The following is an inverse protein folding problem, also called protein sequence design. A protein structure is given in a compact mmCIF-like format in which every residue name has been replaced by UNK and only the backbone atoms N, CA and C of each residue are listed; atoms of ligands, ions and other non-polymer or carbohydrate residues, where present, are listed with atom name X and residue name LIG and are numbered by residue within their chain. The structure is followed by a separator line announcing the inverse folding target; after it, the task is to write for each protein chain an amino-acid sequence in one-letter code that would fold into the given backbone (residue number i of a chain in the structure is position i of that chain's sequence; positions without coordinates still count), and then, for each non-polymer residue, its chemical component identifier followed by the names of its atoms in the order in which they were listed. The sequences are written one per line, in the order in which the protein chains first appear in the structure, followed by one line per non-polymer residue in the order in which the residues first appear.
data_IF_477061837066
#
_entry.id   IF_477061837066
#
_cell.length_a   1.000
_cell.length_b   1.000
_cell.length_c   1.000
_cell.angle_alpha   90.00
_cell.angle_beta   90.00
_cell.angle_gamma   90.00
#
_symmetry.space_group_name_H-M   'P 1'
#
loop_
_entity.id
_entity.type
_entity.pdbx_description
1 polymer ?
#
# COMPACT_ATOMS: atom_id res chain seq x y z
N UNK A 1 -11.12 17.22 16.72
CA UNK A 1 -10.08 15.97 18.07
C UNK A 1 -9.00 16.23 17.94
N UNK A 2 -8.21 15.75 18.83
CA UNK A 2 -6.92 15.43 19.48
C UNK A 2 -7.17 13.99 18.89
N UNK A 3 -6.31 13.57 18.47
CA UNK A 3 -5.78 11.90 17.80
C UNK A 3 -4.21 12.15 17.90
N UNK A 4 -3.86 11.02 18.79
CA UNK A 4 -2.46 10.60 19.27
C UNK A 4 -2.32 9.51 18.05
N UNK A 5 -1.25 9.37 17.16
CA UNK A 5 -1.23 7.97 16.42
C UNK A 5 0.15 7.34 17.01
N UNK A 6 0.32 6.27 16.82
CA UNK A 6 1.17 5.56 17.41
C UNK A 6 1.91 4.79 16.01
N UNK A 7 3.15 4.40 16.24
CA UNK A 7 3.85 3.60 14.85
C UNK A 7 5.28 2.83 15.73
N UNK A 8 5.40 1.99 15.65
CA UNK A 8 7.01 1.37 16.02
C UNK A 8 7.54 0.94 14.81
N UNK A 9 7.50 0.89 13.56
CA UNK A 9 7.78 0.41 12.42
C UNK A 9 9.06 0.75 12.36
N UNK A 10 9.60 0.26 10.92
CA UNK A 10 11.27 0.27 10.76
C UNK A 10 10.85 2.16 10.80
N UNK A 11 11.87 2.89 11.29
CA UNK A 11 12.05 4.42 11.89
C UNK A 11 12.24 4.93 10.27
N UNK A 12 11.64 6.23 10.25
CA UNK A 12 11.64 7.10 8.90
C UNK A 12 11.02 8.48 9.32
N UNK A 13 11.59 9.42 8.70
CA UNK A 13 11.06 10.80 8.90
C UNK A 13 9.68 10.87 7.45
N UNK A 14 8.73 11.57 7.85
CA UNK A 14 7.77 11.94 6.84
C UNK A 14 7.94 12.95 5.38
N UNK A 15 9.37 13.77 5.68
CA UNK A 15 10.16 14.02 4.71
C UNK A 15 10.73 13.24 3.40
N UNK A 16 10.96 11.95 4.12
CA UNK A 16 11.60 10.92 3.38
C UNK A 16 11.07 10.53 1.90
N UNK A 17 9.88 10.94 1.95
CA UNK A 17 8.67 10.64 0.89
C UNK A 17 8.79 11.18 -0.21
N UNK A 18 9.94 12.50 0.23
CA UNK A 18 10.48 13.30 -1.53
C UNK A 18 11.67 13.11 -1.95
N UNK A 19 12.36 12.39 -1.05
CA UNK A 19 13.70 11.92 -1.54
C UNK A 19 14.05 10.35 -1.76
N UNK A 20 13.22 9.80 -0.82
CA UNK A 20 13.67 8.25 -0.73
C UNK A 20 12.47 7.38 -1.10
N UNK A 21 12.54 6.24 -1.34
CA UNK A 21 11.14 5.51 -1.06
C UNK A 21 10.93 4.81 0.13
N UNK A 22 9.72 4.83 0.73
CA UNK A 22 9.19 4.45 1.92
C UNK A 22 8.38 3.59 1.37
N UNK A 23 8.44 2.66 2.70
CA UNK A 23 7.52 1.17 2.93
C UNK A 23 5.96 1.87 2.71
N UNK A 24 5.22 0.82 1.89
CA UNK A 24 3.51 0.72 2.19
C UNK A 24 2.92 1.28 3.09
N UNK A 25 4.01 0.56 4.00
CA UNK A 25 3.11 0.99 5.74
C UNK A 25 2.76 2.73 6.10
N UNK A 26 4.28 2.88 5.91
CA UNK A 26 4.54 4.22 6.50
C UNK A 26 3.96 5.14 5.75
N UNK A 27 3.55 5.02 4.12
CA UNK A 27 2.99 5.83 3.21
C UNK A 27 1.54 5.29 3.69
N UNK A 28 0.94 4.70 4.38
CA UNK A 28 -0.47 4.54 4.44
C UNK A 28 -0.78 5.29 5.95
N UNK A 29 0.60 5.58 6.78
CA UNK A 29 0.51 6.21 8.14
C UNK A 29 0.60 7.67 7.69
N UNK A 30 1.59 7.88 7.09
CA UNK A 30 1.16 9.59 6.77
C UNK A 30 0.12 10.13 6.13
N UNK A 31 -0.36 9.16 5.53
CA UNK A 31 -1.23 9.24 4.48
C UNK A 31 -2.52 9.53 5.28
N UNK A 32 -2.97 9.09 5.88
CA UNK A 32 -3.83 9.27 6.60
C UNK A 32 -3.71 10.32 8.24
N UNK A 33 -2.71 10.51 8.68
CA UNK A 33 -2.33 11.48 9.54
C UNK A 33 -2.57 12.89 8.98
N UNK A 34 -2.40 12.93 7.61
CA UNK A 34 -2.00 14.18 6.97
C UNK A 34 -3.60 14.47 6.68
N UNK A 35 -4.83 12.83 5.91
CA UNK A 35 -5.86 13.42 6.16
C UNK A 35 -6.53 13.73 7.08
N UNK A 36 -6.43 13.17 8.25
CA UNK A 36 -7.26 13.58 9.14
C UNK A 36 -6.81 15.12 9.48
N UNK A 37 -6.20 15.61 9.37
CA UNK A 37 -5.80 17.04 9.58
C UNK A 37 -6.63 17.55 8.50
N UNK A 38 -6.64 17.21 7.46
CA UNK A 38 -7.30 17.80 6.31
C UNK A 38 -8.80 18.19 6.40
N UNK A 39 -9.19 16.88 7.50
CA UNK A 39 -10.81 17.15 8.06
C UNK A 39 -10.85 17.79 9.05
N UNK A 40 -9.83 18.38 9.92
CA UNK A 40 -10.10 19.63 11.25
C UNK A 40 -9.51 19.11 12.16
N UNK A 41 -9.12 18.04 12.44
CA UNK A 41 -8.46 17.40 13.46
C UNK A 41 -6.93 18.43 13.81
N UNK A 42 -6.57 17.97 15.46
CA UNK A 42 -5.53 17.88 15.58
C UNK A 42 -4.61 16.79 15.69
N UNK A 43 -3.75 16.50 15.39
CA UNK A 43 -3.05 15.23 14.82
C UNK A 43 -1.06 15.46 15.42
N UNK A 44 -1.23 14.34 16.24
CA UNK A 44 0.18 14.25 16.97
C UNK A 44 0.32 12.71 16.20
N UNK A 45 1.21 12.53 15.84
CA UNK A 45 1.97 11.34 14.72
C UNK A 45 3.54 11.13 15.94
N UNK A 46 3.61 9.95 16.15
CA UNK A 46 4.59 9.46 17.39
C UNK A 46 5.14 8.25 16.48
N UNK A 47 6.79 7.94 15.90
CA UNK A 47 7.02 6.97 15.35
C UNK A 47 8.44 6.89 15.73
N UNK A 48 9.18 5.76 15.25
CA UNK A 48 10.36 5.33 15.09
C UNK A 48 11.28 6.29 14.35
N UNK A 49 12.59 6.84 14.49
CA UNK A 49 13.63 7.96 14.05
C UNK A 49 13.25 8.75 13.22
N UNK A 50 13.72 10.00 12.59
CA UNK A 50 13.44 11.24 12.08
C UNK A 50 13.47 12.46 13.45
N UNK A 51 13.19 13.16 13.61
CA UNK A 51 13.39 14.33 14.34
C UNK A 51 11.98 15.26 14.47
N UNK A 52 11.84 15.48 15.89
CA UNK A 52 10.61 16.26 15.83
C UNK A 52 10.36 17.48 15.16
N UNK A 53 8.81 17.42 14.99
CA UNK A 53 9.13 18.86 13.27
C UNK A 53 7.53 18.86 13.16
N UNK A 54 6.67 19.95 12.68
CA UNK A 54 5.37 20.25 12.68
C UNK A 54 5.35 20.06 10.86
N UNK A 55 5.01 19.29 10.09
CA UNK A 55 4.70 19.03 8.92
C UNK A 55 3.40 18.82 8.42
N UNK A 56 2.54 19.65 7.09
CA UNK A 56 1.52 19.40 7.24
C UNK A 56 0.56 19.54 7.46
N UNK A 57 0.67 20.36 9.42
CA UNK A 57 -0.26 20.28 9.79
C UNK A 57 -0.02 19.13 11.02
N UNK A 58 0.34 18.15 10.76
CA UNK A 58 0.93 16.81 11.64
C UNK A 58 2.28 17.46 12.59
N UNK A 59 1.87 17.24 14.01
CA UNK A 59 2.81 17.11 14.99
C UNK A 59 3.49 15.65 14.91
N UNK A 60 4.84 15.81 14.31
CA UNK A 60 5.79 14.52 14.52
C UNK A 60 6.33 14.43 15.68
N UNK A 61 6.49 13.58 16.19
CA UNK A 61 7.40 13.21 16.97
C UNK A 61 8.11 11.84 17.19
N UNK A 62 8.95 11.84 17.88
CA UNK A 62 9.25 10.48 18.58
C UNK A 62 9.03 9.61 19.32
N UNK A 63 8.66 8.55 18.90
CA UNK A 63 7.88 7.49 20.06
C UNK A 63 8.01 7.25 21.54
N UNK A 64 9.28 7.59 21.90
CA UNK A 64 9.47 7.62 23.11
C UNK A 64 10.22 9.05 23.45
N UNK A 65 9.15 10.63 23.06
CA UNK A 65 9.27 11.55 23.29
C UNK A 65 8.95 11.86 24.84
N UNK A 66 9.71 12.37 25.53
CA UNK A 66 9.53 12.63 27.40
C UNK A 66 8.69 13.73 27.75
N UNK A 67 8.17 14.08 26.68
CA UNK A 67 7.20 15.17 26.52
C UNK A 67 5.38 14.54 26.18
N UNK A 68 4.13 14.76 27.24
CA UNK A 68 3.10 13.77 27.48
C UNK A 68 2.74 14.55 26.35
N UNK A 69 1.23 13.42 25.10
CA UNK A 69 1.19 14.19 24.03
C UNK A 69 0.40 15.22 24.11
N UNK A 70 0.21 16.40 23.39
CA UNK A 70 -0.15 17.56 22.92
C UNK A 70 0.24 18.00 23.92
N UNK A 71 1.44 18.28 24.77
CA UNK A 71 1.74 19.32 26.00
C UNK A 71 1.23 18.69 27.80
N UNK A 72 0.27 17.30 27.84
CA UNK A 72 -0.34 17.00 28.73
C UNK A 72 -1.70 17.50 28.46
N UNK A 73 -2.29 18.07 27.21
CA UNK A 73 -3.72 17.79 26.82
C UNK A 73 -4.16 16.83 27.09
N UNK A 74 -5.97 16.72 27.08
CA UNK A 74 -6.88 15.53 27.14
C UNK A 74 -6.59 15.03 25.15
N UNK A 75 -6.05 13.43 25.14
CA UNK A 75 -6.12 13.11 23.92
C UNK A 75 -8.19 12.52 23.86
N UNK A 76 -8.63 12.82 22.65
CA UNK A 76 -9.86 12.02 22.27
C UNK A 76 -9.69 10.52 21.59
N UNK A 77 -8.75 10.43 20.93
CA UNK A 77 -8.65 8.94 20.61
C UNK A 77 -6.85 8.88 19.63
N UNK A 78 -6.58 7.40 20.12
CA UNK A 78 -5.51 6.83 20.10
C UNK A 78 -5.57 6.12 18.64
N UNK A 79 -4.86 6.26 17.78
CA UNK A 79 -4.98 5.11 16.44
C UNK A 79 -3.58 4.42 17.05
N UNK A 80 -3.35 3.12 16.90
CA UNK A 80 -2.22 2.45 17.24
C UNK A 80 -2.36 1.86 15.97
N UNK A 81 -0.84 1.64 15.48
CA UNK A 81 -0.73 1.02 14.05
C UNK A 81 0.10 -0.62 14.44
N UNK A 82 -0.56 -1.32 13.57
CA UNK A 82 -0.02 -2.70 13.14
C UNK A 82 0.51 -3.37 14.76
N UNK A 83 1.01 -2.43 15.36
CA UNK A 83 1.57 -3.33 16.65
C UNK A 83 0.84 -3.66 18.00
N UNK A 84 0.53 -4.54 18.36
CA UNK A 84 -0.22 -4.74 19.78
C UNK A 84 0.47 -3.96 21.06
N UNK A 85 1.89 -4.15 21.08
CA UNK A 85 2.61 -3.83 21.88
C UNK A 85 2.72 -2.55 22.68
N UNK A 86 2.21 -1.45 21.34
CA UNK A 86 2.02 -0.33 21.60
C UNK A 86 0.65 0.42 22.59
N UNK A 87 -0.24 -0.93 22.55
CA UNK A 87 -1.41 -0.47 23.27
C UNK A 87 -1.40 -0.29 24.57
N UNK A 88 0.26 -0.55 24.97
CA UNK A 88 0.53 -0.36 26.32
C UNK A 88 1.55 0.72 26.65
N UNK A 89 1.64 1.39 26.02
CA UNK A 89 2.22 2.56 25.49
C UNK A 89 2.42 3.47 26.44
N UNK A 90 3.43 3.85 26.90
CA UNK A 90 3.17 5.18 28.25
C UNK A 90 2.05 6.29 27.74
N UNK A 91 2.09 6.70 26.28
CA UNK A 91 1.53 8.07 25.81
C UNK A 91 -0.01 7.38 25.68
N UNK A 92 -0.52 6.14 25.51
CA UNK A 92 -1.65 5.84 25.35
C UNK A 92 -2.54 6.45 27.07
N UNK A 93 -3.43 7.60 27.19
CA UNK A 93 -4.00 7.83 28.33
C UNK A 93 -5.00 6.50 28.78
N UNK A 94 -5.49 6.10 29.69
CA UNK A 94 -6.19 5.19 29.88
C UNK A 94 -8.35 5.42 29.90
N UNK A 95 -8.44 6.63 29.77
CA UNK A 95 -10.04 7.06 28.89
C UNK A 95 -9.81 7.60 27.54
N UNK A 96 -8.98 7.23 26.25
CA UNK A 96 -9.35 7.38 25.40
C UNK A 96 -9.43 5.94 24.77
N UNK A 97 -10.07 6.57 23.52
CA UNK A 97 -11.14 5.83 22.59
C UNK A 97 -9.66 5.17 21.87
N UNK A 98 -9.68 3.95 21.99
CA UNK A 98 -8.36 3.39 21.65
C UNK A 98 -8.71 2.48 19.91
N UNK A 99 -7.88 3.19 19.34
CA UNK A 99 -8.56 2.25 17.98
C UNK A 99 -7.14 1.55 17.15
N UNK A 100 -7.36 0.15 16.96
CA UNK A 100 -5.56 -0.33 15.94
C UNK A 100 -6.28 -0.83 14.79
N UNK A 101 -5.46 -0.30 14.25
CA UNK A 101 -5.21 -0.54 12.67
C UNK A 101 -4.68 -2.03 13.16
N UNK A 102 -5.21 -2.63 12.11
CA UNK A 102 -4.31 -3.61 11.77
C UNK A 102 -4.15 -4.21 10.24
N UNK A 103 -2.89 -4.04 9.84
CA UNK A 103 -2.69 -4.97 8.37
C UNK A 103 -2.00 -6.25 8.27
N UNK A 104 -1.48 -7.00 9.30
CA UNK A 104 -0.73 -8.53 9.33
C UNK A 104 -1.89 -9.00 8.92
N UNK A 105 -1.29 -10.25 9.27
CA UNK A 105 -1.93 -11.96 9.65
C UNK A 105 -2.47 -11.99 11.16
N UNK A 106 -3.77 -12.20 11.27
CA UNK A 106 -4.58 -12.24 12.54
C UNK A 106 -4.49 -12.91 12.92
N UNK A 107 -3.76 -14.22 12.45
CA UNK A 107 -3.23 -14.98 13.75
C UNK A 107 -2.29 -14.84 14.82
N UNK A 108 -1.78 -13.76 14.71
CA UNK A 108 -0.37 -12.92 15.32
C UNK A 108 -1.48 -12.48 16.55
N UNK A 109 -2.76 -12.01 16.60
CA UNK A 109 -3.58 -11.04 17.12
C UNK A 109 -4.44 -12.15 18.48
N UNK A 110 -4.22 -13.58 18.13
CA UNK A 110 -4.93 -14.86 18.50
C UNK A 110 -3.94 -15.25 20.51
N UNK A 111 -2.67 -14.63 20.18
CA UNK A 111 -1.88 -15.11 21.56
C UNK A 111 -3.05 -14.19 22.92
N UNK A 112 -2.99 -14.92 23.91
CA UNK A 112 -3.70 -14.63 25.27
C UNK A 112 -3.31 -13.13 25.80
N UNK A 113 -2.42 -13.02 25.71
CA UNK A 113 -2.30 -11.51 26.63
C UNK A 113 -2.04 -10.69 25.29
N UNK A 114 -2.52 -10.76 24.03
CA UNK A 114 -2.77 -9.45 23.00
C UNK A 114 -4.47 -9.58 23.22
N UNK A 115 -5.06 -10.74 23.03
CA UNK A 115 -6.29 -10.68 23.24
C UNK A 115 -7.24 -9.93 24.68
N UNK A 116 -6.31 -10.29 26.14
CA UNK A 116 -6.51 -9.46 26.88
C UNK A 116 -6.30 -7.64 26.83
N UNK A 117 -5.62 -7.60 25.99
CA UNK A 117 -5.10 -6.15 26.27
C UNK A 117 -6.17 -5.48 25.41
N UNK A 118 -7.11 -6.39 24.32
CA UNK A 118 -7.86 -5.95 23.49
C UNK A 118 -8.88 -5.75 24.54
N UNK A 119 -9.06 -6.90 25.14
CA UNK A 119 -11.02 -6.78 25.85
C UNK A 119 -10.48 -5.93 27.00
N UNK A 120 -9.34 -5.67 27.61
CA UNK A 120 -9.19 -4.69 28.83
C UNK A 120 -9.49 -3.02 28.73
N UNK A 121 -8.94 -2.88 27.68
CA UNK A 121 -9.17 -1.53 27.03
C UNK A 121 -9.93 -1.28 25.66
N UNK A 122 -10.51 -2.39 25.80
CA UNK A 122 -11.97 -2.47 24.77
C UNK A 122 -11.94 -1.55 23.54
N UNK A 123 -10.59 -2.11 23.24
CA UNK A 123 -10.27 -1.68 22.08
C UNK A 123 -11.29 -2.10 20.38
N UNK A 124 -11.43 -0.54 19.84
CA UNK A 124 -11.72 -1.13 18.20
C UNK A 124 -10.41 -1.78 17.16
N UNK A 125 -10.70 -2.45 17.01
CA UNK A 125 -9.42 -3.57 15.85
C UNK A 125 -10.32 -3.25 14.74
N UNK A 126 -9.33 -2.19 13.69
CA UNK A 126 -9.82 -2.60 12.31
C UNK A 126 -9.10 -3.29 11.18
N UNK A 127 -9.58 -4.02 10.93
CA UNK A 127 -9.18 -4.92 9.43
C UNK A 127 -8.90 -4.24 8.27
N UNK A 128 -8.21 -4.46 7.50
CA UNK A 128 -8.28 -3.69 5.90
C UNK A 128 -8.83 -4.38 5.25
N UNK A 129 -9.37 -5.44 5.47
CA UNK A 129 -10.01 -6.79 4.61
C UNK A 129 -10.83 -7.63 5.32
N UNK A 130 -12.34 -8.27 4.71
CA UNK A 130 -13.18 -9.15 5.40
C UNK A 130 -12.13 -10.35 5.50
N UNK A 131 -11.48 -10.94 4.89
CA UNK A 131 -10.70 -11.85 5.12
C UNK A 131 -10.54 -12.41 6.15
N UNK A 132 -9.49 -11.21 6.45
CA UNK A 132 -8.73 -10.78 7.96
C UNK A 132 -9.87 -10.72 9.09
N UNK A 133 -10.84 -9.86 8.86
CA UNK A 133 -11.59 -9.83 10.11
C UNK A 133 -12.71 -11.21 10.01
N UNK A 134 -12.85 -12.18 9.38
CA UNK A 134 -13.37 -13.54 9.30
C UNK A 134 -12.75 -14.04 10.31
N UNK A 135 -11.13 -14.11 9.34
CA UNK A 135 -10.12 -14.80 10.03
C UNK A 135 -9.72 -14.53 11.67
N UNK A 136 -9.92 -13.66 12.11
CA UNK A 136 -10.03 -13.51 13.09
C UNK A 136 -10.96 -13.78 14.12
N UNK A 137 -10.75 -14.80 15.46
CA UNK A 137 -11.90 -15.70 16.20
C UNK A 137 -11.37 -15.38 17.22
N UNK A 138 -11.64 -14.25 17.93
CA UNK A 138 -11.73 -13.83 19.15
C UNK A 138 -13.20 -12.72 19.88
N UNK A 139 -13.63 -13.17 20.50
CA UNK A 139 -15.07 -12.26 20.95
C UNK A 139 -14.02 -10.98 21.81
N UNK A 140 -14.62 -9.97 21.44
CA UNK A 140 -13.79 -8.95 21.77
C UNK A 140 -15.01 -7.98 22.04
N UNK A 141 -15.12 -6.84 23.22
CA UNK A 141 -15.75 -5.99 23.60
C UNK A 141 -16.49 -4.99 22.86
N UNK A 142 -15.75 -5.21 21.30
CA UNK A 142 -16.18 -4.39 20.68
C UNK A 142 -16.43 -5.25 19.60
N UNK A 143 -16.70 -5.35 18.37
CA UNK A 143 -17.17 -6.34 17.39
C UNK A 143 -16.34 -5.28 16.58
N UNK A 144 -15.02 -6.49 15.72
CA UNK A 144 -14.22 -5.29 14.52
C UNK A 144 -15.05 -5.26 13.82
N UNK A 145 -14.20 -3.96 12.77
CA UNK A 145 -14.19 -3.50 11.58
C UNK A 145 -14.05 -3.58 10.41
N UNK A 146 -13.87 -3.56 9.18
CA UNK A 146 -13.57 -3.31 8.08
C UNK A 146 -13.43 -2.04 7.66
N UNK A 147 -11.85 -1.35 7.33
CA UNK A 147 -11.86 -0.10 6.30
C UNK A 147 -10.51 -0.59 5.32
N UNK A 148 -11.51 -0.52 4.64
CA UNK A 148 -10.13 -0.42 3.21
C UNK A 148 -9.35 0.75 3.13
N UNK A 149 -8.05 0.47 2.87
CA UNK A 149 -6.95 1.57 2.83
C UNK A 149 -7.73 2.25 1.32
N UNK A 150 -7.14 3.61 1.53
CA UNK A 150 -7.05 4.87 0.45
C UNK A 150 -5.86 4.61 -0.30
N UNK A 151 -6.03 5.29 -1.81
CA UNK A 151 -4.68 5.55 -2.81
C UNK A 151 -4.49 6.96 -1.85
N UNK A 152 -2.99 7.28 -2.10
CA UNK A 152 -2.04 8.28 -1.50
C UNK A 152 -2.25 9.57 -2.43
N UNK A 153 -2.16 10.96 -2.32
CA UNK A 153 -2.64 11.90 -2.64
C UNK A 153 -2.00 12.12 -4.08
N UNK A 154 -0.43 12.05 -3.89
CA UNK A 154 0.47 11.79 -5.07
C UNK A 154 -0.05 11.23 -6.14
N UNK A 155 -0.79 9.54 -5.93
CA UNK A 155 -1.19 8.95 -7.32
C UNK A 155 -2.39 9.87 -7.73
N UNK A 156 -3.34 9.79 -7.17
CA UNK A 156 -4.49 10.88 -7.61
C UNK A 156 -4.01 12.15 -8.12
N UNK A 157 -3.22 12.38 -7.64
CA UNK A 157 -2.68 14.15 -8.61
C UNK A 157 -2.29 13.75 -9.89
N UNK A 158 -1.19 12.41 -9.85
CA UNK A 158 -0.66 11.97 -11.02
C UNK A 158 -1.77 11.32 -12.27
N UNK A 159 -2.66 11.16 -11.74
CA UNK A 159 -3.69 10.49 -12.58
C UNK A 159 -4.03 11.85 -13.83
N UNK A 160 -4.51 12.86 -13.03
CA UNK A 160 -4.76 14.16 -13.96
C UNK A 160 -4.03 14.82 -14.97
N UNK A 161 -2.71 13.84 -14.94
CA UNK A 161 -1.83 14.55 -16.21
C UNK A 161 -1.54 13.00 -17.05
N UNK A 162 -2.10 11.69 -17.28
CA UNK A 162 -1.92 10.99 -17.76
C UNK A 162 -3.35 10.16 -17.87
N UNK A 163 -4.47 10.63 -18.11
CA UNK A 163 -5.70 10.06 -17.76
C UNK A 163 -6.50 9.09 -19.34
N UNK A 164 -5.86 9.87 -20.20
CA UNK A 164 -6.23 9.49 -21.69
C UNK A 164 -5.17 8.35 -22.06
N UNK A 165 -5.76 7.69 -23.21
CA UNK A 165 -4.34 6.27 -23.25
C UNK A 165 -3.14 7.16 -24.31
N UNK A 166 -3.81 7.91 -25.24
CA UNK A 166 -2.49 8.66 -25.72
C UNK A 166 -1.68 9.52 -24.92
N UNK A 167 -1.76 9.45 -23.58
CA UNK A 167 -0.72 10.50 -22.78
C UNK A 167 0.07 9.20 -22.22
N UNK A 168 -0.47 8.13 -22.40
CA UNK A 168 0.10 6.82 -21.67
C UNK A 168 1.43 5.83 -22.81
N UNK A 169 2.30 5.57 -22.27
CA UNK A 169 3.57 4.52 -22.52
C UNK A 169 2.70 3.15 -22.62
N UNK A 170 2.99 2.49 -23.47
CA UNK A 170 3.10 0.87 -24.01
C UNK A 170 3.79 0.41 -22.72
N UNK A 171 2.92 0.69 -21.66
CA UNK A 171 4.41 0.51 -20.28
C UNK A 171 3.04 -0.53 -19.21
N UNK A 172 3.74 -1.45 -18.62
CA UNK A 172 3.12 -1.93 -17.50
C UNK A 172 4.46 -1.72 -16.38
N UNK A 173 3.60 -1.56 -15.04
CA UNK A 173 4.52 -1.35 -14.07
C UNK A 173 4.60 -2.84 -13.04
N UNK A 174 5.19 -3.10 -12.02
CA UNK A 174 5.55 -3.74 -10.75
C UNK A 174 6.32 -3.29 -9.82
N UNK A 175 5.53 -3.36 -8.90
CA UNK A 175 6.67 -2.97 -7.23
C UNK A 175 6.52 -4.23 -6.46
N UNK A 176 7.17 -5.02 -6.31
CA UNK A 176 7.33 -6.11 -5.30
C UNK A 176 9.01 -6.52 -5.16
N UNK A 177 8.80 -7.21 -3.44
CA UNK A 177 10.36 -7.73 -3.31
C UNK A 177 10.64 -9.35 -4.74
N UNK A 178 11.41 -10.06 -4.57
CA UNK A 178 11.89 -10.89 -5.32
C UNK A 178 10.90 -11.98 -5.24
N UNK A 179 10.66 -12.17 -4.11
CA UNK A 179 10.50 -13.17 -3.06
C UNK A 179 8.83 -13.28 -3.38
N UNK A 180 7.75 -12.48 -4.43
CA UNK A 180 6.45 -12.30 -4.14
C UNK A 180 5.79 -12.18 -5.81
N UNK A 181 6.22 -12.91 -6.62
CA UNK A 181 5.67 -13.27 -7.58
C UNK A 181 6.12 -12.26 -8.69
N UNK A 182 7.88 -12.04 -8.84
CA UNK A 182 8.13 -11.31 -9.82
C UNK A 182 9.00 -12.12 -11.18
N UNK A 183 9.17 -13.41 -10.32
CA UNK A 183 9.27 -14.19 -11.13
C UNK A 183 8.43 -14.90 -12.79
N UNK A 184 7.47 -14.67 -11.68
CA UNK A 184 6.27 -15.56 -12.38
C UNK A 184 6.01 -14.44 -13.47
N UNK A 185 5.54 -13.37 -13.18
CA UNK A 185 4.96 -12.29 -13.78
C UNK A 185 6.24 -12.00 -15.01
N UNK A 186 7.53 -11.95 -14.91
CA UNK A 186 8.65 -12.10 -16.07
C UNK A 186 8.58 -13.34 -16.81
N UNK A 187 8.05 -14.46 -16.51
CA UNK A 187 7.67 -16.03 -17.20
C UNK A 187 6.34 -15.43 -18.16
N UNK A 188 5.35 -14.75 -17.44
CA UNK A 188 4.26 -14.62 -18.28
C UNK A 188 4.31 -13.23 -19.48
N UNK A 189 5.25 -12.22 -19.14
CA UNK A 189 5.46 -11.15 -19.69
C UNK A 189 6.34 -11.64 -21.06
N UNK A 190 7.57 -12.50 -20.77
CA UNK A 190 8.02 -13.54 -22.29
C UNK A 190 7.25 -14.37 -22.51
N UNK A 191 6.54 -15.11 -22.29
CA UNK A 191 5.42 -16.27 -22.97
C UNK A 191 4.09 -15.31 -23.54
N UNK A 192 3.79 -14.69 -22.97
CA UNK A 192 2.33 -13.58 -23.69
C UNK A 192 2.23 -12.75 -24.13
N UNK A 193 2.98 -11.70 -23.68
CA UNK A 193 2.77 -10.49 -23.67
C UNK A 193 3.93 -9.81 -24.99
N UNK A 194 5.00 -10.12 -24.58
CA UNK A 194 6.39 -9.25 -25.58
C UNK A 194 5.95 -9.83 -26.92
N UNK A 195 5.34 -11.22 -27.09
CA UNK A 195 5.40 -11.79 -28.48
C UNK A 195 4.10 -10.74 -29.12
N UNK A 196 3.42 -10.57 -27.97
CA UNK A 196 2.24 -9.89 -29.28
C UNK A 196 2.42 -8.09 -29.44
N UNK A 197 3.14 -7.59 -28.37
CA UNK A 197 3.13 -6.03 -27.91
C UNK A 197 4.60 -6.18 -27.32
N UNK A 198 5.82 -6.03 -28.91
CA UNK A 198 7.05 -6.04 -28.87
C UNK A 198 7.79 -4.87 -28.49
N UNK A 199 6.80 -3.55 -28.35
CA UNK A 199 7.19 -2.29 -28.14
C UNK A 199 7.25 -1.90 -26.36
N UNK A 200 6.56 -2.96 -25.99
CA UNK A 200 5.98 -2.76 -24.31
C UNK A 200 7.29 -3.14 -23.64
N UNK A 201 7.08 -2.21 -22.52
CA UNK A 201 7.87 -2.31 -21.89
C UNK A 201 6.91 -2.78 -19.91
N UNK A 202 8.11 -3.83 -19.70
CA UNK A 202 7.65 -4.02 -18.20
C UNK A 202 8.47 -3.36 -17.43
N UNK A 203 8.36 -2.22 -16.52
CA UNK A 203 9.06 -1.69 -15.31
C UNK A 203 8.72 -2.48 -13.78
N UNK A 204 9.86 -3.04 -13.57
CA UNK A 204 10.28 -3.96 -12.16
C UNK A 204 10.96 -2.88 -11.03
N UNK A 205 10.12 -2.73 -9.99
CA UNK A 205 10.25 -1.74 -9.48
C UNK A 205 10.58 -2.83 -7.97
N UNK A 206 11.92 -3.01 -7.56
CA UNK A 206 12.40 -4.32 -6.58
C UNK A 206 13.80 -3.76 -5.89
N UNK A 207 13.77 -3.48 -4.45
CA UNK A 207 15.15 -3.21 -4.11
C UNK A 207 15.92 -3.94 -3.89
N UNK A 208 15.70 -5.07 -3.38
CA UNK A 208 16.17 -6.69 -3.40
C UNK A 208 16.95 -7.09 -4.79
N UNK A 209 15.85 -7.24 -5.87
CA UNK A 209 16.44 -7.59 -7.04
C UNK A 209 17.95 -6.50 -7.69
N UNK A 210 17.41 -5.40 -7.81
CA UNK A 210 18.34 -4.21 -8.25
C UNK A 210 19.61 -4.35 -7.16
N UNK A 211 19.56 -4.08 -6.17
CA UNK A 211 21.01 -4.31 -5.76
C UNK A 211 21.18 -5.77 -5.75
N UNK A 212 21.19 -6.85 -5.72
CA UNK A 212 21.35 -8.12 -6.47
C UNK A 212 22.03 -7.32 -7.92
N UNK A 213 21.34 -7.40 -8.59
CA UNK A 213 22.00 -7.24 -10.06
C UNK A 213 23.05 -6.15 -10.03
N UNK A 214 23.54 -5.04 -9.19
CA UNK A 214 24.33 -4.34 -8.78
C UNK A 214 25.57 -5.26 -8.03
N UNK A 215 25.49 -6.91 -7.55
CA UNK A 215 26.23 -7.05 -6.79
C UNK A 215 26.48 -6.62 -5.12
N UNK A 216 25.68 -6.26 -4.60
CA UNK A 216 25.43 -5.78 -3.29
C UNK A 216 24.99 -6.50 -2.36
N UNK A 217 23.74 -7.38 -3.00
CA UNK A 217 23.18 -8.60 -2.27
C UNK A 217 22.67 -9.71 -2.63
N UNK A 218 23.29 -10.65 -1.83
CA UNK A 218 23.29 -11.98 -1.86
C UNK A 218 21.79 -12.96 -1.92
N UNK A 219 20.96 -12.30 -1.27
CA UNK A 219 19.65 -12.65 -0.80
C UNK A 219 18.85 -13.54 -2.13
N UNK A 220 18.70 -12.70 -3.58
CA UNK A 220 18.42 -13.42 -4.72
C UNK A 220 18.94 -14.44 -5.62
N UNK A 221 18.82 -15.35 -5.68
CA UNK A 221 18.89 -16.55 -6.53
C UNK A 221 19.17 -16.04 -8.17
N UNK A 222 20.64 -17.07 -8.07
CA UNK A 222 21.01 -16.68 -9.45
C UNK A 222 19.88 -17.39 -10.70
N UNK A 223 19.23 -18.43 -10.71
CA UNK A 223 17.98 -18.26 -11.49
C UNK A 223 17.09 -16.93 -12.00
N UNK A 224 17.07 -16.16 -10.89
CA UNK A 224 15.67 -14.90 -11.18
C UNK A 224 16.54 -13.78 -11.49
N UNK A 225 18.05 -13.91 -11.06
CA UNK A 225 18.61 -12.98 -12.19
C UNK A 225 19.03 -13.27 -13.45
N UNK A 226 19.48 -14.47 -13.80
CA UNK A 226 19.50 -15.06 -15.30
C UNK A 226 18.48 -15.13 -15.90
N UNK A 227 17.04 -15.09 -15.53
CA UNK A 227 15.98 -14.77 -15.83
C UNK A 227 15.54 -13.23 -16.25
N UNK A 228 15.83 -12.05 -15.32
CA UNK A 228 16.45 -10.49 -15.67
C UNK A 228 16.52 -10.81 -16.85
N UNK A 229 17.94 -10.96 -17.10
CA UNK A 229 19.31 -10.73 -18.00
C UNK A 229 18.31 -11.28 -19.46
N UNK A 230 18.40 -12.40 -19.39
CA UNK A 230 17.55 -13.22 -20.23
C UNK A 230 16.18 -12.12 -20.95
N UNK A 231 15.10 -11.50 -20.28
CA UNK A 231 14.42 -10.93 -20.37
C UNK A 231 14.22 -9.62 -21.06
N UNK A 232 16.06 -8.69 -20.57
CA UNK A 232 15.66 -7.59 -20.95
C UNK A 232 15.50 -6.69 -22.53
N UNK A 233 16.20 -7.67 -23.41
CA UNK A 233 16.00 -7.85 -24.88
C UNK A 233 14.43 -7.94 -25.28
N UNK A 234 13.48 -8.47 -24.53
CA UNK A 234 12.24 -8.48 -23.96
C UNK A 234 11.03 -7.75 -23.73
N UNK A 235 11.60 -6.12 -23.42
CA UNK A 235 11.61 -4.96 -22.74
C UNK A 235 11.59 -5.44 -21.40
N UNK A 236 11.66 -5.87 -20.59
CA UNK A 236 11.63 -6.21 -18.90
C UNK A 236 13.06 -5.23 -18.57
N UNK A 237 12.80 -4.12 -17.73
CA UNK A 237 13.58 -3.61 -16.98
C UNK A 237 13.87 -3.75 -15.33
N UNK A 238 14.61 -3.53 -14.19
CA UNK A 238 14.87 -3.36 -13.33
C UNK A 238 15.02 -2.32 -12.80
N UNK A 239 14.54 -1.67 -11.91
CA UNK A 239 14.90 -0.31 -11.61
C UNK A 239 14.99 -0.38 -9.46
N UNK A 240 15.99 0.32 -9.11
CA UNK A 240 15.47 0.65 -7.85
C UNK A 240 13.98 1.58 -7.34
N UNK A 241 13.58 1.20 -6.56
CA UNK A 241 12.14 2.30 -6.48
C UNK A 241 12.59 3.52 -5.72
N UNK A 242 11.47 4.50 -6.52
CA UNK A 242 11.39 5.47 -6.35
C UNK A 242 10.89 6.77 -5.07
N UNK A 243 11.54 7.99 -5.02
CA UNK A 243 10.23 8.78 -4.15
C UNK A 243 8.73 8.94 -4.70
N UNK A 244 7.78 8.98 -3.52
CA UNK A 244 6.20 8.64 -3.72
C UNK A 244 5.96 9.32 -5.08
N UNK A 245 6.65 10.77 -5.05
CA UNK A 245 5.53 11.49 -6.57
C UNK A 245 6.37 11.06 -7.77
N UNK A 246 7.68 10.15 -7.53
CA UNK A 246 8.04 9.67 -9.09
C UNK A 246 7.66 8.53 -9.35
N UNK A 247 7.08 7.92 -8.65
CA UNK A 247 6.60 6.53 -8.49
C UNK A 247 5.22 6.75 -8.91
N UNK A 248 4.42 7.93 -8.37
CA UNK A 248 3.09 8.20 -8.90
C UNK A 248 3.05 8.68 -10.20
N UNK A 249 3.78 9.20 -10.51
CA UNK A 249 4.15 9.74 -12.14
C UNK A 249 4.20 7.96 -13.17
N UNK A 250 5.29 7.45 -12.60
CA UNK A 250 5.26 6.47 -13.43
C UNK A 250 4.59 5.60 -13.25
N UNK A 251 3.56 5.16 -12.73
CA UNK A 251 2.59 4.43 -12.50
C UNK A 251 1.03 5.28 -13.10
N UNK A 252 1.03 6.18 -13.01
CA UNK A 252 0.13 7.64 -13.77
C UNK A 252 -0.03 6.96 -15.11
N UNK A 253 1.35 7.47 -15.71
CA UNK A 253 2.34 6.68 -17.15
C UNK A 253 1.99 5.90 -17.81
N UNK A 254 2.12 4.61 -17.06
CA UNK A 254 1.47 3.14 -17.41
C UNK A 254 -0.10 2.85 -18.01
N UNK A 255 -0.19 1.91 -18.96
CA UNK A 255 -1.34 1.37 -19.12
C UNK A 255 -1.99 0.51 -18.51
N UNK A 256 -1.04 -0.58 -17.55
CA UNK A 256 -1.28 -1.84 -16.53
C UNK A 256 -0.46 -1.32 -15.27
N UNK A 257 -0.78 -1.88 -13.87
CA UNK A 257 0.06 -2.27 -12.93
C UNK A 257 0.00 -3.85 -12.93
N UNK A 258 0.81 -4.62 -12.87
CA UNK A 258 0.77 -5.68 -12.54
C UNK A 258 0.67 -6.16 -11.15
N UNK A 259 0.24 -7.81 -10.48
CA UNK A 259 0.20 -7.81 -9.35
C UNK A 259 0.00 -9.23 -9.38
N UNK A 260 1.31 -10.35 -8.82
CA UNK A 260 1.14 -11.79 -8.41
C UNK A 260 0.59 -12.11 -7.12
N UNK A 261 -0.57 -11.88 -6.63
CA UNK A 261 -0.77 -12.04 -4.93
C UNK A 261 -0.95 -13.49 -4.66
N UNK A 262 -0.48 -14.71 -5.60
CA UNK A 262 -0.34 -15.60 -4.69
C UNK A 262 0.65 -16.35 -3.75
N UNK A 263 1.86 -15.49 -3.71
CA UNK A 263 2.68 -15.46 -2.79
C UNK A 263 2.94 -14.19 -1.68
N UNK A 264 2.25 -13.24 -2.20
CA UNK A 264 1.91 -12.35 -0.98
C UNK A 264 1.67 -12.48 0.39
N UNK A 265 2.53 -12.32 1.47
CA UNK A 265 1.55 -11.44 2.96
C UNK A 265 1.36 -10.07 2.90
N UNK A 266 1.42 -9.59 1.58
CA UNK A 266 0.82 -8.46 1.69
C UNK A 266 -0.69 -7.87 1.78
N UNK A 267 -1.11 -7.81 3.11
CA UNK A 267 -2.43 -7.56 3.66
C UNK A 267 -3.47 -5.98 3.33
N UNK A 268 -2.02 -5.14 2.93
CA UNK A 268 -2.12 -3.46 2.92
C UNK A 268 -3.23 -3.72 1.74
N UNK A 269 -2.41 -4.05 0.45
CA UNK A 269 -2.77 -3.79 -0.90
C UNK A 269 -2.63 -2.12 -1.06
N UNK A 270 -1.96 -1.23 -0.84
CA UNK A 270 -1.45 -0.32 -0.72
C UNK A 270 -1.01 -0.03 -2.38
N UNK A 271 -0.06 -0.53 -2.98
CA UNK A 271 0.35 -0.64 -4.62
C UNK A 271 -0.86 -0.78 -5.43
N UNK A 272 -1.99 -1.38 -4.87
CA UNK A 272 -3.21 -1.53 -6.36
C UNK A 272 -4.37 -0.76 -5.60
N UNK A 273 -4.44 0.17 -4.48
CA UNK A 273 -4.86 1.30 -4.62
C UNK A 273 -4.20 2.65 -5.37
N UNK A 274 -3.19 2.52 -5.06
CA UNK A 274 -2.45 4.02 -5.50
C UNK A 274 -2.47 3.60 -6.90
N UNK A 275 -2.16 2.44 -7.40
CA UNK A 275 -2.72 2.33 -8.91
C UNK A 275 -3.77 2.72 -9.58
N UNK A 276 -5.16 2.38 -8.34
CA UNK A 276 -6.38 2.62 -8.89
C UNK A 276 -6.78 4.16 -8.44
N UNK A 277 -6.02 4.89 -7.58
CA UNK A 277 -5.51 5.90 -7.47
C UNK A 277 -5.18 7.02 -8.79
N UNK A 278 -3.99 6.26 -9.51
CA UNK A 278 -3.55 6.63 -10.61
C UNK A 278 -4.31 6.46 -11.82
N UNK A 279 -5.41 5.87 -11.53
CA UNK A 279 -6.41 5.56 -12.59
C UNK A 279 -5.61 4.21 -13.42
N UNK A 280 -4.70 3.61 -13.16
CA UNK A 280 -3.97 2.44 -13.58
C UNK A 280 -4.61 0.96 -13.47
N UNK A 281 -5.16 0.64 -14.74
CA UNK A 281 -5.69 -0.64 -14.46
C UNK A 281 -5.21 -1.60 -13.76
N UNK A 282 -5.58 -2.71 -12.82
CA UNK A 282 -4.56 -3.56 -12.11
C UNK A 282 -4.90 -4.90 -12.97
N UNK A 283 -3.85 -5.62 -13.10
CA UNK A 283 -4.09 -7.21 -13.10
C UNK A 283 -3.34 -8.04 -12.46
N UNK A 284 -4.10 -9.17 -11.60
CA UNK A 284 -3.75 -9.68 -10.60
C UNK A 284 -4.11 -10.63 -10.41
N UNK A 285 -3.14 -11.72 -10.01
CA UNK A 285 -3.34 -12.84 -9.95
C UNK A 285 -3.84 -13.87 -8.36
N UNK A 286 -4.98 -13.04 -8.05
CA UNK A 286 -5.77 -13.63 -6.65
C UNK A 286 -4.96 -12.72 -5.78
N UNK A 287 -5.08 -13.27 -4.68
CA UNK A 287 -4.61 -12.17 -3.35
C UNK A 287 -5.27 -11.21 -2.57
N UNK A 288 -4.66 -10.14 -1.92
CA UNK A 288 -5.34 -9.25 -1.60
C UNK A 288 -6.22 -8.18 -2.89
N UNK A 289 -5.83 -8.49 -3.61
CA UNK A 289 -6.91 -7.88 -4.82
C UNK A 289 -8.09 -8.44 -5.09
N UNK A 290 -8.66 -9.57 -4.56
CA UNK A 290 -9.80 -9.33 -4.70
C UNK A 290 -10.57 -8.73 -3.70
N UNK A 291 -10.18 -7.97 -2.75
CA UNK A 291 -11.07 -6.89 -1.93
C UNK A 291 -10.58 -5.41 -2.24
N UNK A 292 -9.88 -5.12 -3.32
CA UNK A 292 -9.07 -3.72 -3.73
C UNK A 292 -9.77 -3.57 -5.03
N UNK A 293 -9.65 -4.88 -5.90
CA UNK A 293 -9.76 -4.39 -7.57
C UNK A 293 -11.24 -5.02 -7.85
N UNK A 294 -12.31 -4.28 -8.32
CA UNK A 294 -13.17 -4.57 -8.96
C UNK A 294 -13.10 -5.28 -10.42
N UNK A 295 -13.82 -6.82 -10.03
CA UNK A 295 -13.48 -7.52 -11.37
C UNK A 295 -13.65 -7.12 -12.81
N UNK A 296 -13.06 -7.14 -14.03
CA UNK A 296 -14.00 -7.17 -15.31
C UNK A 296 -14.03 -5.35 -15.33
N UNK A 297 -14.03 -4.12 -14.11
CA UNK A 297 -14.05 -2.97 -13.91
C UNK A 297 -13.27 -2.08 -14.06
N UNK A 298 -12.40 -2.08 -12.76
CA UNK A 298 -10.80 -1.02 -12.22
C UNK A 298 -9.89 -1.97 -12.68
N UNK A 299 -10.25 -3.51 -13.22
CA UNK A 299 -8.99 -4.50 -13.19
C UNK A 299 -9.03 -5.65 -13.48
N UNK A 300 -8.52 -6.20 -13.29
CA UNK A 300 -8.73 -7.96 -13.54
C UNK A 300 -8.34 -9.08 -12.67
N UNK A 301 -9.09 -10.14 -11.63
CA UNK A 301 -8.65 -10.98 -11.41
C UNK A 301 -8.23 -11.95 -11.77
N UNK A 302 -7.31 -12.17 -12.66
CA UNK A 302 -7.48 -13.43 -13.51
C UNK A 302 -7.26 -14.74 -13.14
N UNK A 303 -7.89 -16.01 -13.18
CA UNK A 303 -7.74 -17.30 -13.11
C UNK A 303 -6.56 -17.65 -13.24
N UNK A 304 -5.36 -17.67 -14.19
CA UNK A 304 -4.13 -18.31 -14.85
C UNK A 304 -3.11 -17.46 -15.18
N UNK A 305 -2.04 -17.98 -15.89
CA UNK A 305 -0.68 -17.04 -16.32
C UNK A 305 -1.16 -16.46 -18.12
N UNK A 306 -2.32 -17.64 -18.77
CA UNK A 306 -2.60 -17.19 -20.05
C UNK A 306 -3.29 -15.76 -20.33
N UNK A 307 -4.50 -15.59 -19.37
CA UNK A 307 -4.91 -14.70 -19.19
C UNK A 307 -4.54 -13.90 -18.25
N UNK A 308 -3.93 -13.90 -17.64
CA UNK A 308 -3.07 -12.50 -17.11
C UNK A 308 -2.20 -12.18 -18.50
N UNK A 309 -1.30 -12.54 -19.00
CA UNK A 309 -0.90 -12.46 -20.42
C UNK A 309 -1.77 -11.43 -21.66
N UNK A 310 -2.70 -12.18 -21.26
CA UNK A 310 -3.79 -11.77 -22.37
C UNK A 310 -4.42 -10.25 -22.43
N UNK A 311 -5.03 -10.54 -20.92
CA UNK A 311 -5.51 -8.64 -20.18
C UNK A 311 -4.12 -8.08 -20.32
N UNK A 312 -3.04 -8.09 -19.79
CA UNK A 312 -2.02 -7.54 -19.84
C UNK A 312 -1.72 -6.71 -21.56
N UNK A 313 -1.76 -8.00 -22.24
CA UNK A 313 -1.63 -7.18 -23.75
C UNK A 313 -2.70 -6.61 -23.98
N UNK A 314 -3.47 -6.64 -23.81
CA UNK A 314 -5.13 -5.78 -24.39
C UNK A 314 -5.00 -4.68 -23.91
N UNK A 315 -4.96 -3.85 -22.54
CA UNK A 315 -4.54 -3.16 -21.92
C UNK A 315 -3.44 -2.27 -22.61
N UNK A 316 -1.98 -2.79 -23.02
CA UNK A 316 -0.89 -2.06 -24.12
C UNK A 316 -1.59 -1.76 -24.67
N UNK A 317 -2.74 -2.62 -25.73
CA UNK A 317 -2.64 -2.28 -26.94
C UNK A 317 -3.92 -1.81 -27.53
N UNK A 318 -4.96 -1.94 -27.04
CA UNK A 318 -6.23 -1.80 -27.26
C UNK A 318 -6.76 -0.69 -26.42
N UNK A 319 -7.23 0.24 -26.87
CA UNK A 319 -7.53 2.08 -26.68
C UNK A 319 -8.99 1.71 -25.80
N UNK A 320 -9.83 0.93 -26.89
CA UNK A 320 -11.17 1.36 -25.70
C UNK A 320 -10.88 0.34 -24.98
N UNK A 321 -10.81 -0.85 -24.37
CA UNK A 321 -10.56 -1.60 -23.32
C UNK A 321 -9.91 -0.72 -21.92
N UNK A 322 -7.94 -0.58 -22.79
CA UNK A 322 -7.82 0.56 -21.72
C UNK A 322 -8.83 1.81 -21.06
N UNK A 323 -9.18 2.08 -22.12
CA UNK A 323 -10.05 3.60 -21.59
C UNK A 323 -11.04 3.30 -20.42
N UNK A 324 -12.06 2.42 -21.01
CA UNK A 324 -13.20 1.90 -19.91
C UNK A 324 -12.34 1.58 -18.61
N UNK A 325 -11.26 0.59 -18.50
CA UNK A 325 -10.87 0.04 -17.26
C UNK A 325 -10.10 1.56 -16.42
N UNK A 326 -9.78 2.37 -17.43
CA UNK A 326 -9.00 3.93 -16.46
C UNK A 326 -9.92 4.25 -15.76
N UNK A 327 -11.06 4.68 -16.90
CA UNK A 327 -12.16 5.46 -16.31
C UNK A 327 -12.80 4.91 -14.72
N UNK A 328 -12.83 3.65 -14.92
CA UNK A 328 -14.10 3.11 -13.76
C UNK A 328 -13.11 3.09 -12.92
N UNK A 329 -11.67 2.78 -13.16
CA UNK A 329 -10.87 3.17 -12.14
C UNK A 329 -10.58 4.66 -11.35
N UNK A 330 -10.67 5.71 -12.13
CA UNK A 330 -10.30 7.14 -11.94
C UNK A 330 -11.96 7.78 -10.90
N UNK A 331 -13.38 7.22 -11.80
CA UNK A 331 -14.15 7.32 -10.65
C UNK A 331 -14.51 6.93 -9.82
N UNK A 332 -14.02 5.26 -9.22
CA UNK A 332 -14.08 4.83 -7.88
C UNK A 332 -13.42 4.78 -7.11
N UNK A 333 -12.18 5.95 -7.22
CA UNK A 333 -11.19 6.09 -6.56
C UNK A 333 -11.26 5.72 -4.97
N UNK A 334 -10.85 5.36 -3.72
CA UNK A 334 -10.42 5.90 -3.00
C UNK A 334 -9.31 6.40 -2.25
N UNK A 335 -9.55 7.24 -1.55
CA UNK A 335 -8.73 8.55 -1.28
C UNK A 335 -8.66 8.07 0.43
N UNK A 336 -7.25 8.57 1.10
CA UNK A 336 -7.28 8.34 2.73
C UNK A 336 -7.83 9.47 3.44
N UNK A 337 -8.77 10.66 2.89
CA UNK A 337 -9.86 11.53 2.91
C UNK A 337 -11.13 10.71 3.85
N UNK A 338 -11.09 10.11 2.87
CA UNK A 338 -12.30 8.90 3.03
C UNK A 338 -12.50 7.86 4.20
N UNK A 339 -11.13 7.18 4.06
CA UNK A 339 -11.08 6.16 5.15
C UNK A 339 -10.59 7.11 6.53
N UNK A 340 -10.03 8.63 6.77
CA UNK A 340 -10.30 9.51 7.49
C UNK A 340 -11.64 10.01 8.24
N UNK A 341 -12.65 9.77 7.46
CA UNK A 341 -13.81 10.16 7.83
C UNK A 341 -14.75 9.52 7.84
N UNK A 342 -14.79 7.86 7.67
CA UNK A 342 -14.95 6.52 8.41
C UNK A 342 -14.29 6.80 10.03
N UNK A 343 -13.58 6.59 9.74
CA UNK A 343 -12.35 6.64 11.38
C UNK A 343 -13.51 7.31 12.11
N UNK A 344 -13.99 8.68 12.16
CA UNK A 344 -14.68 9.67 13.02
C UNK A 344 -15.59 8.99 13.09
N UNK A 345 -16.08 7.79 12.91
CA UNK A 345 -17.78 7.75 13.09
C UNK A 345 -17.63 6.31 14.27
N UNK A 346 -16.37 5.80 14.24
CA UNK A 346 -16.09 4.48 15.44
C UNK A 346 -15.49 5.91 16.73
#
# INVERSE_FOLDING_TARGET
MKILMLDQSIGFDPKDREARPLGTCQRAFIALAESLVARGHKVEARRNGGIDKDMHGVAWRQLEAELPPFGGDAVNTVIVWRDPALLNHASVPEDANIVFWFDGDPARLNADDVRLVLQEKKVQVIFTDDAQANAFDAELAKKPVVVKPGATTSFVMASNMHWAFESRDELAVTVANSSTGIAQIIRIWETYVAPKAPNAILEVYAYDLFSAMAGENDSVSDDLLDMVRSAVDKGVRVHHPKPEADMAETVANARAFLHHGKYGTDYVGQWLVDALGAATPVVSYGGIAKSRVEDGKTGYIVPDEAAFGNITTQLLTDRSFFASQSEAARNDRREWIHVAGELEKL
#
